data_IF_792769184798
#
_entry.id   IF_792769184798
#
_cell.length_a   1.000
_cell.length_b   1.000
_cell.length_c   1.000
_cell.angle_alpha   90.00
_cell.angle_beta   90.00
_cell.angle_gamma   90.00
#
_symmetry.space_group_name_H-M   'P 1'
#
loop_
_entity.id
_entity.type
_entity.pdbx_description
1 polymer ?
#
# COMPACT_ATOMS: atom_id res chain seq x y z
N UNK A 1 1.37 -17.44 2.31
CA UNK A 1 0.02 -17.08 3.14
C UNK A 1 -0.32 -17.93 3.96
N UNK A 2 -0.80 -17.43 5.20
CA UNK A 2 -1.75 -18.71 6.15
C UNK A 2 -3.04 -17.98 5.98
N UNK A 3 -4.00 -18.97 5.97
CA UNK A 3 -5.60 -18.70 6.13
C UNK A 3 -6.38 -17.20 6.70
N UNK A 4 -4.72 -16.86 7.10
CA UNK A 4 -5.79 -15.64 8.14
C UNK A 4 -4.73 -14.36 7.83
N UNK A 5 -3.68 -14.73 6.98
CA UNK A 5 -2.83 -13.93 6.51
C UNK A 5 -3.63 -12.54 5.05
N UNK A 6 -3.41 -11.43 5.67
CA UNK A 6 -3.60 -10.47 4.13
C UNK A 6 -2.62 -9.82 3.84
N UNK A 7 -2.80 -9.00 2.80
CA UNK A 7 -2.62 -8.52 1.74
C UNK A 7 -2.76 -7.30 1.83
N UNK A 8 -2.10 -6.01 1.90
CA UNK A 8 -2.45 -4.71 0.99
C UNK A 8 -2.76 -4.40 -0.18
N UNK A 9 -3.24 -3.17 -0.85
CA UNK A 9 -2.92 -2.91 -1.94
C UNK A 9 -1.96 -2.18 -2.51
N UNK A 10 -1.01 -1.52 -3.03
CA UNK A 10 -0.07 -0.73 -3.47
C UNK A 10 -0.30 1.02 -3.32
N UNK A 11 -0.52 1.26 -2.19
CA UNK A 11 -0.34 2.57 -1.92
C UNK A 11 0.65 3.28 -1.05
N UNK A 12 1.62 3.77 -1.97
CA UNK A 12 3.20 4.14 -1.37
C UNK A 12 2.56 5.59 -0.40
N UNK A 13 3.33 5.90 0.79
CA UNK A 13 2.93 6.83 1.39
C UNK A 13 4.16 8.07 1.37
N UNK A 14 3.65 9.36 0.69
CA UNK A 14 4.35 10.33 0.25
C UNK A 14 4.63 11.23 1.68
N UNK A 15 5.64 11.41 2.42
CA UNK A 15 5.97 12.47 3.55
C UNK A 15 5.91 14.00 2.76
N UNK A 16 5.35 14.69 4.02
CA UNK A 16 5.45 15.72 3.66
C UNK A 16 6.28 16.96 4.52
N UNK A 17 5.80 18.03 4.42
CA UNK A 17 6.94 19.07 5.52
C UNK A 17 6.80 19.16 6.82
N UNK A 18 5.54 19.04 7.30
CA UNK A 18 5.10 18.99 8.74
C UNK A 18 5.07 17.49 9.42
N UNK A 19 5.94 16.37 8.55
CA UNK A 19 5.97 15.42 9.37
C UNK A 19 4.96 14.53 9.12
N UNK A 20 3.76 14.67 8.17
CA UNK A 20 2.44 13.80 7.90
C UNK A 20 2.88 13.12 6.91
N UNK A 21 2.01 11.99 5.97
CA UNK A 21 2.04 11.25 5.23
C UNK A 21 0.33 11.63 4.08
N UNK A 22 0.93 11.59 3.09
CA UNK A 22 0.25 11.45 2.35
C UNK A 22 -0.38 10.23 1.62
N UNK A 23 -1.63 9.18 0.99
CA UNK A 23 -1.25 8.35 0.55
C UNK A 23 -1.50 8.58 -0.92
N UNK A 24 -0.81 8.03 -2.04
CA UNK A 24 -0.94 8.18 -3.05
C UNK A 24 -2.44 8.13 -3.50
N UNK A 25 -2.72 7.36 -2.67
CA UNK A 25 -4.41 6.97 -3.76
C UNK A 25 -5.59 8.34 -3.16
N UNK A 26 -4.53 8.56 -2.40
CA UNK A 26 -5.51 10.13 -1.78
C UNK A 26 -5.19 10.99 -2.94
N UNK A 27 -4.23 11.39 -3.34
CA UNK A 27 -3.79 12.40 -4.46
C UNK A 27 -4.31 11.85 -5.93
N UNK A 28 -4.40 10.92 -6.23
CA UNK A 28 -5.44 10.03 -7.39
C UNK A 28 -6.54 10.32 -7.04
N UNK A 29 -7.35 10.55 -5.87
CA UNK A 29 -8.87 10.08 -5.81
C UNK A 29 -8.96 11.65 -5.39
N UNK A 30 -8.29 12.51 -5.32
CA UNK A 30 -8.07 13.74 -5.82
C UNK A 30 -8.92 14.60 -7.04
N UNK A 31 -7.61 14.11 -7.58
CA UNK A 31 -7.69 14.27 -9.27
C UNK A 31 -8.77 13.72 -10.56
N UNK A 32 -8.94 12.34 -9.67
CA UNK A 32 -10.26 11.93 -10.30
C UNK A 32 -11.63 12.62 -10.23
N UNK A 33 -11.31 13.45 -8.69
CA UNK A 33 -13.04 14.09 -8.33
C UNK A 33 -12.73 15.72 -9.41
N UNK A 34 -11.39 16.45 -9.11
CA UNK A 34 -11.30 17.44 -10.11
C UNK A 34 -12.19 17.28 -11.80
N UNK A 35 -11.25 15.63 -12.59
CA UNK A 35 -11.43 15.39 -13.86
C UNK A 35 -13.29 15.07 -14.27
N UNK A 36 -13.71 13.94 -12.74
CA UNK A 36 -15.11 14.30 -12.81
C UNK A 36 -15.68 15.35 -12.90
N UNK A 37 -15.66 16.33 -12.39
CA UNK A 37 -16.55 18.29 -12.24
C UNK A 37 -15.45 18.63 -13.79
N UNK A 38 -15.16 18.63 -14.14
CA UNK A 38 -14.23 19.39 -15.58
C UNK A 38 -15.47 18.47 -16.54
N UNK A 39 -15.52 17.24 -16.40
CA UNK A 39 -16.39 16.44 -17.10
C UNK A 39 -18.41 17.02 -17.52
N UNK A 40 -18.33 16.91 -16.16
CA UNK A 40 -20.15 17.85 -16.01
C UNK A 40 -20.16 19.15 -16.71
N UNK A 41 -18.94 19.79 -17.42
CA UNK A 41 -19.23 20.75 -18.03
C UNK A 41 -20.44 22.34 -17.51
N UNK A 42 -21.00 21.84 -16.82
CA UNK A 42 -21.95 22.94 -15.73
C UNK A 42 -21.02 24.10 -15.34
N UNK A 43 -20.97 25.13 -15.31
CA UNK A 43 -20.42 26.32 -14.37
C UNK A 43 -20.07 25.91 -12.77
N UNK A 44 -20.61 25.49 -12.21
CA UNK A 44 -20.76 25.05 -10.61
C UNK A 44 -19.57 23.98 -10.80
N UNK A 45 -19.48 22.93 -11.58
CA UNK A 45 -18.79 21.66 -11.75
C UNK A 45 -17.05 22.61 -12.10
N UNK A 46 -17.16 23.38 -13.17
CA UNK A 46 -15.95 24.10 -13.60
C UNK A 46 -15.73 24.56 -12.51
N UNK A 47 -16.16 26.07 -11.48
CA UNK A 47 -15.65 26.58 -10.14
C UNK A 47 -15.24 25.49 -9.16
N UNK A 48 -15.96 24.64 -8.48
CA UNK A 48 -15.35 23.84 -7.77
C UNK A 48 -13.87 23.09 -8.42
N UNK A 49 -13.99 22.54 -9.65
CA UNK A 49 -12.81 21.79 -10.19
C UNK A 49 -11.77 22.90 -10.14
N UNK A 50 -11.89 24.13 -10.44
CA UNK A 50 -10.97 25.03 -10.54
C UNK A 50 -10.43 25.95 -8.85
N UNK A 51 -11.45 25.50 -7.81
CA UNK A 51 -10.75 25.61 -7.02
C UNK A 51 -9.86 24.52 -6.04
N UNK A 52 -10.74 23.88 -6.39
CA UNK A 52 -10.03 22.16 -6.14
C UNK A 52 -8.60 22.16 -6.93
N UNK A 53 -8.08 22.23 -7.82
CA UNK A 53 -7.06 22.52 -8.70
C UNK A 53 -6.13 23.83 -8.17
N UNK A 54 -6.79 24.40 -7.73
CA UNK A 54 -6.07 26.14 -7.14
C UNK A 54 -5.61 25.35 -5.76
N UNK A 55 -5.91 24.32 -5.29
CA UNK A 55 -5.14 23.70 -3.72
C UNK A 55 -4.04 22.93 -3.84
N UNK A 56 -4.16 22.20 -4.96
CA UNK A 56 -3.31 21.15 -5.28
C UNK A 56 -1.88 22.12 -5.28
N UNK A 57 -0.76 21.70 -5.02
CA UNK A 57 0.62 21.59 -4.85
C UNK A 57 1.34 20.56 -6.60
N UNK A 58 1.45 21.22 -7.43
CA UNK A 58 2.34 21.12 -8.17
C UNK A 58 3.65 19.70 -8.04
N UNK A 59 4.27 20.64 -6.85
CA UNK A 59 5.37 19.44 -6.51
C UNK A 59 4.54 17.94 -5.86
N UNK A 60 3.58 18.16 -5.06
CA UNK A 60 3.17 16.96 -4.60
C UNK A 60 2.71 16.13 -6.12
N UNK A 61 2.22 16.99 -6.96
CA UNK A 61 1.71 15.65 -8.26
C UNK A 61 2.86 14.74 -8.92
N UNK A 62 4.03 15.62 -9.02
CA UNK A 62 5.49 15.59 -9.35
C UNK A 62 5.81 14.29 -8.51
N UNK A 63 5.71 14.38 -7.00
CA UNK A 63 6.38 13.30 -6.38
C UNK A 63 5.47 12.01 -6.54
N UNK A 64 4.22 12.41 -6.29
CA UNK A 64 3.05 11.09 -6.33
C UNK A 64 3.24 10.44 -7.43
N UNK A 65 3.46 10.81 -8.98
CA UNK A 65 4.14 9.98 -9.93
C UNK A 65 5.54 9.35 -9.40
N UNK A 66 6.34 9.73 -9.65
CA UNK A 66 7.31 9.11 -9.24
C UNK A 66 7.40 8.03 -8.07
N UNK A 67 6.57 8.47 -7.25
CA UNK A 67 6.67 7.49 -6.19
C UNK A 67 5.89 6.42 -6.10
N UNK A 68 4.71 6.06 -6.95
CA UNK A 68 4.33 5.21 -7.48
C UNK A 68 5.00 4.72 -8.50
N UNK A 69 5.57 5.13 -9.43
CA UNK A 69 5.96 4.31 -10.57
C UNK A 69 7.11 3.58 -10.03
N UNK A 70 8.06 4.28 -9.10
CA UNK A 70 9.13 3.24 -8.68
C UNK A 70 8.26 2.35 -7.94
N UNK A 71 7.10 2.25 -6.95
CA UNK A 71 6.35 1.38 -6.40
C UNK A 71 6.16 0.26 -7.14
N UNK A 72 5.74 0.54 -8.04
CA UNK A 72 4.90 -0.65 -9.41
C UNK A 72 6.31 -1.37 -9.99
N UNK A 73 7.16 -0.84 -9.95
CA UNK A 73 8.49 -1.20 -10.56
C UNK A 73 9.37 -2.59 -9.52
N UNK A 74 9.80 -1.63 -8.23
CA UNK A 74 10.51 -2.64 -7.48
C UNK A 74 9.01 -3.57 -7.44
N UNK A 75 7.24 -3.67 -7.26
CA UNK A 75 6.61 -4.83 -7.18
C UNK A 75 6.87 -5.86 -8.24
N UNK A 76 7.19 -5.28 -9.37
CA UNK A 76 7.50 -6.12 -10.53
C UNK A 76 8.43 -6.81 -10.63
N UNK A 77 9.68 -6.06 -10.22
CA UNK A 77 10.90 -7.13 -10.46
C UNK A 77 11.21 -7.89 -9.20
N UNK A 78 10.38 -8.01 -7.86
CA UNK A 78 9.91 -8.45 -6.73
C UNK A 78 9.33 -9.76 -7.65
N UNK A 79 7.89 -9.31 -8.07
CA UNK A 79 7.29 -10.89 -8.40
C UNK A 79 7.50 -11.62 -9.31
N UNK A 80 8.43 -10.97 -10.40
CA UNK A 80 9.54 -11.89 -11.76
C UNK A 80 10.78 -12.41 -11.00
N UNK A 81 11.28 -11.94 -9.71
CA UNK A 81 12.84 -12.70 -9.39
C UNK A 81 12.29 -13.77 -8.71
N UNK A 82 10.64 -13.70 -8.50
CA UNK A 82 10.75 -15.50 -7.57
C UNK A 82 9.30 -16.17 -7.84
N UNK A 83 8.42 -15.94 -7.95
CA UNK A 83 7.31 -15.93 -7.92
C UNK A 83 6.33 -16.21 -9.61
N UNK A 84 6.93 -15.07 -10.87
CA UNK A 84 6.25 -15.01 -12.17
C UNK A 84 7.81 -15.18 -12.55
N UNK A 85 8.60 -15.86 -12.88
CA UNK A 85 9.52 -16.19 -13.49
C UNK A 85 9.07 -15.94 -15.42
N UNK A 86 9.58 -14.77 -15.64
CA UNK A 86 9.21 -15.02 -17.48
C UNK A 86 8.12 -14.74 -17.76
N UNK A 87 6.82 -14.13 -16.93
CA UNK A 87 5.86 -14.13 -16.97
C UNK A 87 5.40 -12.50 -17.04
N UNK A 88 5.96 -11.53 -17.81
CA UNK A 88 6.04 -10.41 -17.65
C UNK A 88 4.30 -9.54 -17.61
N UNK A 89 3.96 -9.95 -18.45
CA UNK A 89 2.47 -9.74 -19.02
C UNK A 89 1.58 -10.07 -17.94
N UNK A 90 1.66 -10.93 -17.09
CA UNK A 90 0.89 -11.72 -16.03
C UNK A 90 1.14 -10.27 -14.86
N UNK A 91 2.44 -10.31 -14.50
CA UNK A 91 3.02 -9.36 -13.72
C UNK A 91 2.68 -7.73 -13.72
N UNK A 92 2.77 -7.55 -14.23
CA UNK A 92 2.13 -5.94 -15.37
C UNK A 92 0.89 -5.98 -14.43
N UNK A 93 -0.10 -7.45 -14.93
CA UNK A 93 -1.40 -6.94 -14.73
C UNK A 93 -1.27 -7.01 -13.04
N UNK A 94 -0.91 -7.62 -12.69
CA UNK A 94 -1.51 -7.81 -11.14
C UNK A 94 -0.36 -6.58 -10.46
N UNK A 95 0.42 -5.80 -10.59
CA UNK A 95 0.81 -4.49 -10.63
C UNK A 95 0.25 -3.42 -10.84
N UNK A 96 -0.76 -3.46 -11.50
CA UNK A 96 -1.44 -2.19 -11.84
C UNK A 96 -2.92 -2.53 -11.35
N UNK A 97 -3.39 -3.73 -10.91
CA UNK A 97 -4.38 -4.12 -9.77
C UNK A 97 -3.91 -3.64 -8.91
N UNK A 98 -3.11 -4.35 -8.42
CA UNK A 98 -2.79 -3.71 -6.81
C UNK A 98 -2.61 -1.81 -6.57
N UNK A 99 -1.94 -1.45 -7.57
CA UNK A 99 -2.65 -0.64 -7.45
C UNK A 99 -3.53 1.28 -7.90
N UNK A 100 -4.06 0.22 -8.83
CA UNK A 100 -5.29 0.81 -9.34
C UNK A 100 -6.47 0.54 -8.84
N UNK A 101 -6.37 -0.67 -8.96
CA UNK A 101 -7.92 -1.61 -8.48
C UNK A 101 -8.63 -1.37 -6.98
N UNK A 102 -8.07 -0.86 -6.42
CA UNK A 102 -8.73 -0.59 -4.74
C UNK A 102 -8.84 1.05 -4.48
N UNK A 103 -9.88 0.85 -4.57
CA UNK A 103 -10.31 2.74 -3.72
C UNK A 103 -9.54 2.81 -2.69
N UNK A 104 -9.37 2.11 -1.60
CA UNK A 104 -8.94 2.36 -0.09
C UNK A 104 -7.69 1.80 0.29
N UNK A 105 -6.63 2.43 0.68
CA UNK A 105 -5.53 1.62 1.32
C UNK A 105 -5.62 0.53 2.20
N UNK A 106 -6.73 0.64 3.41
CA UNK A 106 -7.00 -0.45 4.55
C UNK A 106 -8.07 -1.33 3.95
N UNK A 107 -8.10 -1.63 2.65
CA UNK A 107 -8.18 -2.79 1.75
C UNK A 107 -7.95 -3.59 2.37
N UNK A 108 -8.52 -4.62 2.95
CA UNK A 108 -7.86 -5.81 3.34
C UNK A 108 -8.37 -7.31 2.12
N UNK A 109 -6.80 -7.90 1.58
CA UNK A 109 -6.85 -8.64 0.68
C UNK A 109 -6.51 -10.04 1.43
N UNK A 110 -7.68 -10.91 1.44
CA UNK A 110 -7.57 -12.37 2.06
C UNK A 110 -6.72 -13.30 1.08
N UNK A 111 -6.44 -14.61 1.75
CA UNK A 111 -6.47 -15.61 0.90
C UNK A 111 -7.05 -16.30 -0.61
N UNK A 112 -8.10 -15.74 -0.63
CA UNK A 112 -9.10 -16.19 -1.41
C UNK A 112 -8.99 -15.54 -2.89
N UNK A 113 -9.01 -13.81 -2.53
CA UNK A 113 -8.70 -13.08 -3.33
C UNK A 113 -7.37 -13.15 -3.94
N UNK A 114 -6.13 -13.22 -2.67
CA UNK A 114 -4.87 -13.38 -3.43
C UNK A 114 -4.56 -14.24 -4.51
N UNK A 115 -5.76 -15.65 -4.13
CA UNK A 115 -5.54 -16.73 -4.87
C UNK A 115 -5.65 -16.67 -6.60
N UNK A 116 -6.65 -15.96 -6.58
CA UNK A 116 -7.04 -15.24 -8.16
C UNK A 116 -6.03 -14.28 -8.60
N UNK A 117 -5.18 -14.39 -8.56
CA UNK A 117 -4.06 -13.43 -8.70
C UNK A 117 -2.74 -14.00 -9.13
N UNK A 118 -2.46 -14.75 -7.90
CA UNK A 118 -1.29 -15.73 -7.66
C UNK A 118 -1.64 -16.74 -8.03
N UNK A 119 -2.32 -17.56 -7.96
CA UNK A 119 -2.93 -18.71 -8.94
C UNK A 119 -1.69 -19.82 -8.07
N UNK A 120 -1.68 -20.57 -8.72
CA UNK A 120 -0.51 -21.86 -8.17
C UNK A 120 0.43 -20.85 -7.59
N UNK A 121 1.12 -20.05 -7.56
CA UNK A 121 2.47 -19.45 -7.62
C UNK A 121 2.14 -19.11 -5.72
N UNK A 122 1.34 -18.79 -5.31
CA UNK A 122 0.83 -18.80 -4.17
C UNK A 122 0.43 -19.95 -3.21
N UNK A 123 1.74 -20.29 -2.01
CA UNK A 123 1.34 -21.35 -1.30
C UNK A 123 0.77 -20.82 0.32
N UNK A 124 -0.57 -21.47 0.09
CA UNK A 124 -1.07 -21.34 1.44
C UNK A 124 -0.97 -22.19 2.52
N UNK A 125 -0.63 -21.93 3.71
CA UNK A 125 -0.47 -22.98 4.61
C UNK A 125 -1.75 -22.68 5.64
N UNK A 126 -2.87 -23.97 6.11
CA UNK A 126 -3.37 -24.11 6.69
C UNK A 126 -3.09 -24.01 8.39
N UNK A 127 -3.82 -23.34 9.19
CA UNK A 127 -3.27 -22.90 10.57
C UNK A 127 -3.51 -23.89 11.35
N UNK A 128 -3.51 -25.46 11.28
CA UNK A 128 -3.26 -26.50 11.51
C UNK A 128 -1.95 -26.87 11.03
N UNK A 129 -1.12 -26.46 10.03
CA UNK A 129 -0.13 -27.09 9.56
C UNK A 129 0.75 -26.80 10.10
N UNK A 130 2.04 -27.51 10.31
CA UNK A 130 3.56 -27.39 11.40
C UNK A 130 4.06 -26.17 11.19
N UNK A 131 4.38 -26.01 9.55
CA UNK A 131 5.06 -24.68 8.71
C UNK A 131 4.52 -23.51 9.51
N UNK A 132 2.89 -23.50 9.27
CA UNK A 132 1.85 -22.50 10.11
C UNK A 132 2.19 -21.81 11.55
N UNK A 133 2.26 -22.86 12.23
CA UNK A 133 2.59 -22.53 13.65
C UNK A 133 3.88 -22.16 13.72
N UNK A 134 5.16 -22.72 13.68
CA UNK A 134 6.23 -22.47 13.49
C UNK A 134 6.22 -21.19 13.04
N UNK A 135 6.17 -20.02 12.12
CA UNK A 135 6.15 -19.06 11.37
C UNK A 135 4.91 -18.26 12.73
N UNK A 136 4.11 -18.44 13.00
CA UNK A 136 3.07 -18.21 13.62
C UNK A 136 3.80 -17.49 15.11
N UNK A 137 4.44 -18.93 16.09
CA UNK A 137 5.60 -18.23 16.89
C UNK A 137 6.25 -17.59 16.58
N UNK A 138 6.98 -17.63 15.64
CA UNK A 138 8.38 -16.98 15.03
C UNK A 138 7.60 -15.28 15.35
N UNK A 139 6.62 -15.42 14.67
CA UNK A 139 5.63 -13.82 14.62
C UNK A 139 5.51 -13.50 15.97
N UNK A 140 4.94 -14.29 16.63
CA UNK A 140 4.55 -13.63 18.38
C UNK A 140 5.64 -13.33 18.90
N UNK A 141 7.12 -14.20 19.11
CA UNK A 141 8.00 -13.93 19.71
C UNK A 141 8.38 -12.45 18.98
N UNK A 142 9.16 -12.20 17.61
CA UNK A 142 9.05 -10.90 17.46
C UNK A 142 8.15 -9.65 17.46
N UNK A 143 7.16 -9.86 17.66
CA UNK A 143 6.12 -8.79 17.68
C UNK A 143 6.39 -8.19 19.37
N UNK A 144 6.45 -9.24 20.60
CA UNK A 144 6.68 -9.43 21.72
C UNK A 144 8.61 -8.77 21.80
N UNK A 145 9.35 -8.90 21.26
CA UNK A 145 10.73 -8.60 21.52
C UNK A 145 10.08 -6.74 21.04
N UNK A 146 9.78 -6.35 19.80
CA UNK A 146 9.52 -5.13 19.32
C UNK A 146 8.67 -4.24 20.31
N UNK A 147 7.62 -4.97 21.59
CA UNK A 147 7.13 -4.09 22.10
C UNK A 147 7.89 -3.86 23.32
N UNK A 148 8.66 -5.14 24.18
CA UNK A 148 9.72 -4.71 24.89
C UNK A 148 10.69 -4.04 24.59
N UNK A 149 11.54 -3.75 23.36
CA UNK A 149 12.11 -2.70 22.84
C UNK A 149 11.70 -1.29 23.19
N UNK A 150 10.41 -1.24 22.62
CA UNK A 150 9.89 0.35 22.67
C UNK A 150 9.32 0.47 24.17
N UNK A 151 9.03 -0.35 25.10
CA UNK A 151 9.09 0.13 26.42
C UNK A 151 10.36 0.64 26.68
N UNK A 152 11.47 -0.43 26.65
CA UNK A 152 12.95 0.60 27.35
C UNK A 152 13.51 1.76 26.98
N UNK A 153 12.89 1.54 25.24
CA UNK A 153 13.26 3.26 24.89
C UNK A 153 12.63 4.39 25.48
N UNK A 154 11.13 4.12 26.12
CA UNK A 154 10.15 5.12 26.36
C UNK A 154 11.09 4.95 28.28
N UNK A 155 11.26 4.27 29.00
CA UNK A 155 11.97 3.89 30.41
C UNK A 155 13.24 4.87 29.90
N UNK A 156 14.53 4.98 28.65
CA UNK A 156 15.31 5.44 28.74
C UNK A 156 15.16 7.05 28.81
N UNK A 157 13.89 7.23 27.71
CA UNK A 157 13.95 8.77 27.86
C UNK A 157 12.97 9.30 28.90
N UNK A 158 12.47 8.59 29.62
CA UNK A 158 11.78 9.25 30.98
C UNK A 158 13.51 9.27 31.81
N UNK A 159 14.14 8.36 32.21
CA UNK A 159 15.67 8.14 32.99
C UNK A 159 16.36 9.52 32.71
N UNK A 160 16.73 9.80 31.03
CA UNK A 160 17.57 10.89 30.88
C UNK A 160 16.72 12.10 30.91
N UNK A 161 15.74 12.51 30.85
CA UNK A 161 15.20 13.70 30.75
C UNK A 161 14.90 14.11 31.78
N UNK A 162 15.46 13.99 33.38
CA UNK A 162 15.29 14.30 34.70
C UNK A 162 17.18 13.77 35.56
#
# INVERSE_FOLDING_TARGET
MGETSELGPLDPQIPQSDGNFISAKAVQSTLELIKKHLETKDREGLELATILASRLNPLLLGQYESTLHIAKEYQKELLLLRMFRSQENQVAKIVEHFATGYTHHSRVIGCEEAQEFFGSNLLIWKSSSPEWQLLWQYYEVTRNMKDLIGIARLLDRYYNRN
#
